data_IF_705750897188
#
_entry.id   IF_705750897188
#
_cell.length_a   1.000
_cell.length_b   1.000
_cell.length_c   1.000
_cell.angle_alpha   90.00
_cell.angle_beta   90.00
_cell.angle_gamma   90.00
#
_symmetry.space_group_name_H-M   'P 1'
#
loop_
_entity.id
_entity.type
_entity.pdbx_description
1 polymer ?
#
# COMPACT_ATOMS: atom_id res chain seq x y z
N UNK A 1 7.54 2.99 -2.65
CA UNK A 1 8.39 1.89 -3.71
C UNK A 1 8.71 0.33 -3.22
N UNK A 2 8.39 0.56 -1.52
CA UNK A 2 8.69 -0.61 -0.87
C UNK A 2 8.13 -1.87 -1.19
N UNK A 3 6.47 -1.63 -1.20
CA UNK A 3 4.97 -2.12 -1.44
C UNK A 3 5.35 -2.32 -3.10
N UNK A 4 5.39 -1.99 -4.06
CA UNK A 4 5.39 -2.40 -4.99
C UNK A 4 6.89 -3.54 -5.78
N UNK A 5 7.71 -3.70 -4.82
CA UNK A 5 9.08 -4.23 -5.04
C UNK A 5 8.47 -5.64 -4.73
N UNK A 6 7.73 -6.04 -3.28
CA UNK A 6 7.57 -7.26 -2.83
C UNK A 6 6.31 -7.70 -3.60
N UNK A 7 5.24 -6.63 -3.98
CA UNK A 7 4.03 -7.03 -4.53
C UNK A 7 4.25 -6.92 -6.02
N UNK A 8 4.99 -7.34 -7.03
CA UNK A 8 5.24 -6.69 -8.65
C UNK A 8 4.70 -7.51 -8.99
N UNK A 9 3.12 -7.65 -9.74
CA UNK A 9 2.93 -8.40 -10.20
C UNK A 9 2.98 -8.56 -12.07
N UNK A 10 3.98 -7.60 -12.00
CA UNK A 10 4.09 -7.56 -14.13
C UNK A 10 6.02 -7.12 -13.84
N UNK A 11 6.52 -8.14 -14.63
CA UNK A 11 7.94 -8.07 -14.69
C UNK A 11 8.95 -8.29 -13.81
N UNK A 12 10.13 -7.99 -13.49
CA UNK A 12 10.84 -8.10 -12.35
C UNK A 12 11.09 -6.24 -11.74
N UNK A 13 11.41 -6.27 -10.49
CA UNK A 13 11.48 -5.01 -10.19
C UNK A 13 12.63 -4.64 -10.03
N UNK A 14 12.84 -3.02 -10.66
CA UNK A 14 13.90 -2.23 -11.09
C UNK A 14 14.22 -0.98 -10.07
N UNK A 15 16.26 -1.17 -9.77
CA UNK A 15 15.87 -0.40 -8.84
C UNK A 15 16.95 0.27 -9.92
N UNK A 16 17.41 1.73 -9.39
CA UNK A 16 18.06 3.32 -10.00
C UNK A 16 19.72 2.16 -9.71
N UNK A 17 20.18 1.57 -8.34
CA UNK A 17 21.29 1.31 -8.25
C UNK A 17 21.69 0.25 -8.85
N UNK A 18 21.17 -0.26 -9.88
CA UNK A 18 21.53 -1.44 -11.03
C UNK A 18 22.34 -0.56 -12.17
N UNK A 19 22.13 0.34 -12.45
CA UNK A 19 22.65 1.40 -13.56
C UNK A 19 24.17 1.69 -13.21
N UNK A 20 24.57 2.10 -14.23
CA UNK A 20 26.52 2.25 -14.60
C UNK A 20 26.66 3.73 -13.23
N UNK A 21 27.39 3.75 -12.55
CA UNK A 21 27.63 5.11 -11.49
C UNK A 21 26.82 5.32 -10.51
N UNK A 22 25.16 4.48 -10.69
CA UNK A 22 24.48 5.28 -9.79
C UNK A 22 25.02 4.46 -8.25
N UNK A 23 25.38 3.26 -8.11
CA UNK A 23 25.67 2.43 -7.02
C UNK A 23 26.02 3.96 -6.00
N UNK A 24 27.16 4.34 -6.59
CA UNK A 24 28.03 5.59 -5.50
C UNK A 24 27.02 6.48 -5.17
N UNK A 25 25.92 7.11 -6.22
CA UNK A 25 24.73 7.73 -5.79
C UNK A 25 23.49 7.23 -5.05
N UNK A 26 23.29 6.27 -4.92
CA UNK A 26 22.11 5.64 -4.62
C UNK A 26 22.03 5.64 -2.84
N UNK A 27 21.25 5.66 -2.23
CA UNK A 27 20.99 4.79 -0.79
C UNK A 27 19.43 3.90 -1.21
N UNK A 28 19.77 3.12 -0.83
CA UNK A 28 18.61 2.12 -0.78
C UNK A 28 18.04 1.93 0.81
N UNK A 29 16.78 2.47 1.37
CA UNK A 29 16.07 1.93 2.41
C UNK A 29 15.15 1.27 1.74
N UNK A 30 15.22 0.19 2.61
CA UNK A 30 14.11 -0.78 2.81
C UNK A 30 13.93 -1.56 4.57
N UNK A 31 13.34 -2.46 4.54
CA UNK A 31 12.49 -3.31 6.03
C UNK A 31 12.04 -4.79 5.71
N UNK A 32 11.97 -5.28 6.30
CA UNK A 32 10.80 -6.14 7.00
C UNK A 32 9.63 -6.53 6.57
N UNK A 33 9.00 -5.23 7.16
CA UNK A 33 7.97 -4.94 7.69
C UNK A 33 6.45 -5.28 6.50
N UNK A 34 6.58 -5.38 5.45
CA UNK A 34 5.63 -5.83 4.15
C UNK A 34 5.75 -7.13 3.43
N UNK A 35 6.70 -6.88 2.70
CA UNK A 35 7.21 -8.55 2.29
C UNK A 35 7.26 -9.85 3.36
N UNK A 36 7.47 -9.84 4.22
CA UNK A 36 7.57 -10.68 5.40
C UNK A 36 6.52 -10.54 6.97
N UNK A 37 5.47 -9.84 6.24
CA UNK A 37 4.61 -9.25 7.55
C UNK A 37 5.01 -9.16 8.67
N UNK A 38 6.22 -8.63 8.61
CA UNK A 38 6.94 -8.48 10.35
C UNK A 38 6.92 -6.70 10.76
N UNK A 39 5.61 -6.24 10.21
CA UNK A 39 5.50 -4.70 10.94
C UNK A 39 5.84 -4.35 12.11
N UNK A 40 5.21 -4.77 13.03
CA UNK A 40 5.47 -5.33 14.61
C UNK A 40 6.95 -5.01 14.91
N UNK A 41 7.63 -5.73 14.42
CA UNK A 41 9.57 -5.86 14.37
C UNK A 41 9.97 -4.50 14.52
N UNK A 42 9.60 -3.95 14.05
CA UNK A 42 10.19 -2.54 13.77
C UNK A 42 11.23 -2.36 13.05
N UNK A 43 11.64 -3.38 12.09
CA UNK A 43 12.63 -3.55 11.58
C UNK A 43 12.96 -2.71 10.09
N UNK A 44 14.25 -1.98 9.99
CA UNK A 44 14.47 -1.62 8.30
C UNK A 44 15.97 -0.99 8.37
N UNK A 45 16.49 -0.95 7.17
CA UNK A 45 17.64 -1.07 7.04
C UNK A 45 18.22 0.07 5.62
N UNK A 46 19.24 0.72 5.75
CA UNK A 46 19.60 1.65 4.09
C UNK A 46 20.93 0.88 3.99
N UNK A 47 21.61 0.65 2.03
CA UNK A 47 22.51 0.48 2.24
C UNK A 47 22.86 1.72 0.99
N UNK A 48 23.93 1.49 1.33
CA UNK A 48 24.47 2.59 0.29
C UNK A 48 25.89 3.24 -0.05
N UNK A 49 26.44 4.00 -0.38
CA UNK A 49 27.88 4.79 0.34
C UNK A 49 28.26 4.60 1.48
N UNK A 50 29.65 4.07 1.75
CA UNK A 50 29.93 3.66 2.80
C UNK A 50 29.95 5.33 3.90
N UNK A 51 30.25 5.97 3.56
CA UNK A 51 30.47 7.74 4.12
C UNK A 51 29.44 8.14 4.90
N UNK A 52 27.89 7.39 3.48
CA UNK A 52 26.65 7.77 4.31
C UNK A 52 26.06 6.73 5.44
N UNK A 53 26.44 5.85 5.32
CA UNK A 53 26.38 4.69 6.14
C UNK A 53 26.82 4.67 7.56
N UNK A 54 28.03 5.40 7.44
CA UNK A 54 28.64 5.56 8.64
C UNK A 54 27.83 6.81 9.39
N UNK A 55 27.75 7.81 8.96
CA UNK A 55 26.90 8.86 9.17
C UNK A 55 25.90 8.70 10.22
N UNK A 56 24.49 7.82 9.03
CA UNK A 56 23.59 7.26 9.71
C UNK A 56 23.72 6.37 11.01
N UNK A 57 24.62 5.55 11.00
CA UNK A 57 24.80 4.86 12.45
C UNK A 57 24.85 5.98 13.12
N UNK A 58 26.30 6.58 13.31
CA UNK A 58 26.86 7.35 14.25
C UNK A 58 25.41 8.08 15.06
N UNK A 59 24.71 8.79 14.14
CA UNK A 59 23.32 9.32 14.66
C UNK A 59 22.48 8.40 15.37
N UNK A 60 22.33 7.57 14.17
CA UNK A 60 21.02 6.66 14.57
C UNK A 60 21.41 6.32 16.10
N UNK A 61 22.87 5.93 16.88
CA UNK A 61 23.15 5.45 18.07
C UNK A 61 23.49 6.55 18.97
N UNK A 62 23.15 7.89 18.63
CA UNK A 62 22.83 8.78 19.74
C UNK A 62 21.09 8.72 19.78
N UNK A 63 20.87 8.76 19.04
CA UNK A 63 19.16 9.08 19.11
C UNK A 63 18.69 7.92 19.61
N UNK A 64 18.40 6.72 19.42
CA UNK A 64 17.83 5.32 20.10
C UNK A 64 18.88 4.34 20.33
N UNK A 65 19.78 4.04 20.26
CA UNK A 65 20.91 3.39 20.10
C UNK A 65 20.98 2.06 19.56
N UNK A 66 19.72 2.00 18.76
CA UNK A 66 19.95 0.88 17.69
C UNK A 66 18.31 -0.14 17.81
N UNK A 67 18.37 -0.30 16.69
CA UNK A 67 16.99 -1.91 16.52
C UNK A 67 17.32 -3.00 17.77
N UNK A 68 16.51 -3.71 18.28
CA UNK A 68 16.32 -4.78 19.14
C UNK A 68 17.04 -4.97 18.51
N UNK A 69 17.55 -6.15 18.94
CA UNK A 69 18.62 -7.50 19.00
C UNK A 69 18.32 -8.68 18.13
N UNK A 70 17.13 -9.05 18.81
CA UNK A 70 15.91 -10.03 18.55
C UNK A 70 15.24 -9.81 17.06
N UNK A 71 14.82 -8.47 17.30
CA UNK A 71 14.22 -8.04 15.60
C UNK A 71 15.75 -8.35 14.31
N UNK A 72 16.72 -7.79 14.58
CA UNK A 72 17.60 -7.71 13.84
C UNK A 72 17.51 -9.46 13.57
N UNK A 73 18.14 -10.29 13.94
CA UNK A 73 17.76 -11.79 13.80
C UNK A 73 16.51 -11.91 13.63
N UNK A 74 15.31 -11.93 13.70
CA UNK A 74 14.62 -12.02 13.15
C UNK A 74 14.24 -11.10 11.18
N UNK A 75 15.03 -10.49 11.25
CA UNK A 75 15.34 -10.12 10.02
C UNK A 75 16.49 -10.19 8.96
N UNK A 76 17.55 -10.85 9.62
CA UNK A 76 18.42 -11.57 9.15
C UNK A 76 17.88 -13.14 8.64
N UNK A 77 16.86 -13.68 9.46
CA UNK A 77 16.37 -15.40 9.15
C UNK A 77 15.58 -14.76 8.10
N UNK A 78 14.79 -13.86 7.85
CA UNK A 78 14.02 -13.79 6.79
C UNK A 78 14.49 -13.52 5.47
N UNK A 79 15.79 -13.01 5.31
CA UNK A 79 16.62 -12.56 3.86
C UNK A 79 17.37 -13.79 3.63
N UNK A 80 17.87 -14.14 4.72
CA UNK A 80 18.65 -15.60 4.32
C UNK A 80 18.20 -16.92 4.10
N UNK A 81 16.79 -17.39 4.84
CA UNK A 81 16.16 -17.99 4.86
C UNK A 81 15.44 -18.10 3.41
N UNK A 82 14.47 -19.49 3.13
CA UNK A 82 14.03 -19.70 2.11
C UNK A 82 12.80 -18.17 1.80
N UNK A 83 12.70 -18.44 0.48
CA UNK A 83 11.95 -16.79 -0.04
C UNK A 83 10.56 -17.69 -0.47
N UNK A 84 9.86 -18.92 -0.19
CA UNK A 84 8.71 -19.42 -0.48
C UNK A 84 7.66 -18.93 -0.06
N UNK A 85 7.27 -18.36 1.36
CA UNK A 85 6.30 -17.75 1.70
C UNK A 85 6.34 -16.19 1.31
N UNK A 86 7.52 -15.61 1.09
CA UNK A 86 6.89 -14.20 -0.13
C UNK A 86 6.47 -14.51 -1.23
N UNK A 87 6.77 -15.91 -1.99
CA UNK A 87 5.77 -15.52 -3.34
C UNK A 87 4.63 -16.21 -2.92
N UNK A 88 4.24 -16.62 -2.25
CA UNK A 88 3.02 -17.24 -1.74
C UNK A 88 1.83 -16.21 -1.75
N UNK A 89 2.39 -15.36 -0.52
CA UNK A 89 1.86 -14.03 -0.32
C UNK A 89 1.54 -13.01 -1.48
N UNK A 90 2.82 -13.45 -2.14
CA UNK A 90 2.84 -12.57 -3.67
C UNK A 90 1.18 -13.05 -4.67
N UNK A 91 1.62 -14.52 -4.85
CA UNK A 91 0.19 -14.74 -5.77
C UNK A 91 -1.08 -14.69 -4.49
N UNK A 92 -1.49 -14.38 -3.60
CA UNK A 92 -2.30 -14.22 -2.82
C UNK A 92 -3.10 -13.09 -2.80
N UNK A 93 -1.72 -12.12 -3.29
CA UNK A 93 -2.16 -10.51 -3.37
C UNK A 93 -2.24 -10.26 -4.91
N UNK A 94 -2.10 -11.32 -5.75
CA UNK A 94 -2.76 -11.13 -7.20
C UNK A 94 -3.60 -11.31 -7.30
N UNK A 95 -4.32 -12.63 -6.71
CA UNK A 95 -5.71 -12.86 -6.93
C UNK A 95 -6.37 -11.88 -5.93
N UNK A 96 -6.18 -11.64 -5.08
CA UNK A 96 -7.06 -10.27 -4.30
C UNK A 96 -6.67 -9.16 -5.10
N UNK A 97 -5.62 -8.83 -6.00
CA UNK A 97 -6.13 -7.46 -7.09
C UNK A 97 -6.99 -7.83 -7.91
N UNK A 98 -7.42 -9.02 -8.53
CA UNK A 98 -8.30 -8.90 -9.67
C UNK A 98 -9.59 -9.38 -8.92
N UNK A 99 -9.73 -9.86 -7.91
CA UNK A 99 -10.91 -9.85 -7.09
C UNK A 99 -11.24 -8.56 -7.32
N UNK A 100 -10.65 -7.56 -6.27
CA UNK A 100 -11.38 -6.16 -6.21
C UNK A 100 -10.99 -5.22 -7.14
N UNK A 101 -9.94 -5.76 -8.10
CA UNK A 101 -10.57 -4.72 -9.78
C UNK A 101 -11.69 -5.50 -10.27
N UNK A 102 -12.05 -6.18 -10.50
CA UNK A 102 -13.24 -7.00 -11.12
C UNK A 102 -14.51 -6.93 -10.28
N UNK A 103 -14.80 -6.51 -9.31
CA UNK A 103 -15.68 -6.03 -8.13
C UNK A 103 -15.99 -4.17 -8.54
N UNK A 104 -14.76 -3.49 -8.02
CA UNK A 104 -14.51 -2.37 -8.12
C UNK A 104 -15.34 -1.94 -9.78
N UNK A 105 -15.08 -2.13 -11.05
CA UNK A 105 -15.26 -2.08 -12.42
C UNK A 105 -16.80 -2.38 -12.35
N UNK A 106 -17.82 -2.82 -10.97
CA UNK A 106 -19.35 -3.19 -11.10
C UNK A 106 -19.41 -1.66 -10.21
N UNK A 107 -18.69 -0.95 -9.49
CA UNK A 107 -19.42 0.25 -9.35
C UNK A 107 -19.83 1.40 -9.82
N UNK A 108 -20.82 1.67 -10.26
CA UNK A 108 -21.11 2.97 -11.14
C UNK A 108 -20.40 4.49 -10.56
N UNK A 109 -19.59 4.88 -11.39
CA UNK A 109 -18.78 5.84 -11.53
C UNK A 109 -17.42 6.17 -10.46
N UNK A 110 -17.49 4.33 -10.66
CA UNK A 110 -15.24 4.61 -10.36
C UNK A 110 -15.14 4.20 -11.53
N UNK A 111 -13.77 4.94 -11.76
CA UNK A 111 -12.71 4.53 -12.80
C UNK A 111 -11.89 3.49 -12.41
N UNK A 112 -11.50 2.96 -13.02
CA UNK A 112 -10.56 1.61 -11.70
C UNK A 112 -9.66 1.48 -12.71
N UNK A 113 -7.99 1.37 -12.24
CA UNK A 113 -6.79 1.01 -13.13
C UNK A 113 -6.62 -0.37 -12.38
N UNK A 114 -5.90 -1.21 -13.36
CA UNK A 114 -5.17 -2.24 -12.83
C UNK A 114 -3.71 -1.89 -12.10
N UNK A 115 -3.79 -2.19 -10.88
CA UNK A 115 -2.45 -1.98 -10.45
C UNK A 115 -1.42 -2.76 -10.37
N UNK A 116 -0.53 -2.28 -10.81
CA UNK A 116 0.92 -3.62 -11.34
C UNK A 116 1.39 -3.99 -10.14
N UNK A 117 1.54 -3.64 -8.96
CA UNK A 117 1.91 -3.48 -7.89
C UNK A 117 1.76 -3.56 -6.13
N UNK A 118 1.92 -3.38 -5.43
CA UNK A 118 1.48 -3.04 -4.12
C UNK A 118 0.01 -4.00 -4.02
N UNK A 119 -0.58 -3.48 -2.02
CA UNK A 119 -1.56 -4.15 -2.54
C UNK A 119 -3.04 -2.77 -1.90
N UNK A 120 -2.70 -2.28 -2.80
CA UNK A 120 -4.12 -0.93 -3.09
C UNK A 120 -4.46 -0.49 -4.21
N UNK A 121 -5.90 -0.52 -4.61
CA UNK A 121 -6.60 -0.16 -5.48
C UNK A 121 -7.17 1.39 -5.13
N UNK A 122 -6.58 2.17 -6.59
CA UNK A 122 -6.87 3.78 -6.28
C UNK A 122 -7.92 4.11 -7.49
N UNK A 123 -9.20 3.77 -7.35
CA UNK A 123 -9.73 4.56 -8.66
C UNK A 123 -10.11 5.90 -8.33
N UNK A 124 -10.26 6.65 -9.51
CA UNK A 124 -11.01 7.77 -9.78
C UNK A 124 -12.73 8.08 -9.11
N UNK A 125 -12.80 8.98 -8.08
CA UNK A 125 -14.15 8.49 -7.67
C UNK A 125 -15.04 10.06 -7.53
N UNK A 126 -14.09 10.82 -8.70
CA UNK A 126 -14.71 12.35 -8.87
C UNK A 126 -16.44 12.21 -9.35
N UNK A 127 -16.40 11.37 -9.82
CA UNK A 127 -18.67 11.31 -10.13
C UNK A 127 -19.30 11.60 -8.81
N UNK A 128 -18.87 10.96 -7.58
CA UNK A 128 -19.29 11.42 -6.68
C UNK A 128 -19.43 12.62 -6.02
N UNK A 129 -18.50 13.75 -6.65
CA UNK A 129 -18.58 14.87 -6.23
C UNK A 129 -19.64 16.03 -6.65
N UNK A 130 -19.68 16.58 -5.57
CA UNK A 130 -21.10 17.38 -5.80
C UNK A 130 -22.58 16.77 -5.32
N UNK A 131 -22.74 15.21 -5.30
CA UNK A 131 -23.68 14.50 -5.06
C UNK A 131 -23.74 14.81 -3.34
N UNK A 132 -25.10 14.11 -3.13
CA UNK A 132 -25.59 13.94 -1.70
C UNK A 132 -26.49 12.96 -1.20
N UNK A 133 -26.73 12.96 -0.41
CA UNK A 133 -27.74 11.97 0.12
C UNK A 133 -29.07 12.53 0.94
N UNK A 134 -28.78 13.59 1.09
CA UNK A 134 -29.93 14.39 1.34
C UNK A 134 -29.39 15.38 3.29
N UNK A 135 -28.85 14.45 3.82
CA UNK A 135 -28.07 14.47 5.05
C UNK A 135 -26.40 15.19 4.85
N UNK A 136 -25.33 14.92 4.14
CA UNK A 136 -24.83 14.92 3.59
C UNK A 136 -24.26 15.31 2.42
N UNK A 137 -23.30 16.13 1.56
CA UNK A 137 -22.81 16.46 0.26
C UNK A 137 -21.06 16.05 0.09
N UNK A 138 -21.26 15.55 -0.79
CA UNK A 138 -19.62 14.90 -0.99
C UNK A 138 -19.11 16.14 -1.80
N UNK A 139 -18.38 16.83 -1.37
CA UNK A 139 -17.05 18.23 -1.95
C UNK A 139 -15.85 17.26 -2.43
N UNK A 140 -15.31 16.32 -1.63
CA UNK A 140 -14.15 16.12 -2.44
C UNK A 140 -13.75 14.47 -1.65
N UNK A 141 -13.03 13.87 -2.12
CA UNK A 141 -12.13 12.53 -1.93
C UNK A 141 -12.37 11.85 -0.43
N UNK A 142 -12.63 13.31 0.49
CA UNK A 142 -11.98 12.62 2.14
C UNK A 142 -13.32 12.65 2.51
N UNK A 143 -14.18 13.71 2.22
CA UNK A 143 -15.57 13.11 2.54
C UNK A 143 -16.43 11.75 2.14
N UNK A 144 -16.19 11.61 1.06
CA UNK A 144 -16.58 10.29 0.24
C UNK A 144 -16.00 9.28 1.31
N UNK A 145 -14.35 9.07 1.37
CA UNK A 145 -14.30 8.12 2.60
C UNK A 145 -14.88 8.36 3.66
N UNK A 146 -14.97 9.34 4.50
CA UNK A 146 -15.84 9.72 5.60
C UNK A 146 -17.16 8.96 5.09
N UNK A 147 -17.73 9.39 4.70
CA UNK A 147 -19.16 8.68 4.06
C UNK A 147 -19.19 7.47 4.06
N UNK A 148 -18.18 6.72 3.29
CA UNK A 148 -17.86 5.20 3.30
C UNK A 148 -17.62 4.40 4.36
N UNK A 149 -17.36 5.38 5.38
CA UNK A 149 -16.91 4.92 6.79
C UNK A 149 -17.79 4.90 7.64
N UNK A 150 -18.71 5.97 7.37
CA UNK A 150 -20.33 6.35 8.33
C UNK A 150 -21.39 5.41 7.63
N UNK A 151 -21.67 5.42 6.41
CA UNK A 151 -22.54 4.42 5.68
C UNK A 151 -22.34 3.33 5.20
N UNK A 152 -21.46 2.90 4.87
CA UNK A 152 -20.87 1.32 4.54
C UNK A 152 -20.23 0.76 5.49
N UNK A 153 -19.86 1.24 6.88
CA UNK A 153 -18.27 0.81 7.27
C UNK A 153 -17.30 0.00 6.75
N UNK A 154 -16.99 1.41 5.97
CA UNK A 154 -15.62 0.48 5.10
C UNK A 154 -14.88 1.91 5.25
N UNK A 155 -13.54 1.44 5.77
CA UNK A 155 -12.51 2.36 6.21
C UNK A 155 -12.02 2.65 4.81
N UNK A 156 -11.73 3.87 4.18
CA UNK A 156 -11.25 4.44 2.72
C UNK A 156 -10.17 5.71 3.15
N UNK A 157 -9.27 5.80 2.45
CA UNK A 157 -8.38 7.37 2.71
C UNK A 157 -8.93 7.86 1.40
N UNK A 158 -8.64 9.17 1.28
CA UNK A 158 -9.11 9.98 0.25
C UNK A 158 -7.36 10.28 -0.42
N UNK A 159 -7.60 10.65 -1.43
CA UNK A 159 -6.44 11.05 -2.54
C UNK A 159 -5.40 11.80 -2.33
N UNK A 160 -6.19 13.40 -1.55
CA UNK A 160 -5.43 14.13 -1.86
C UNK A 160 -3.94 14.15 -0.82
N UNK A 161 -3.94 13.31 0.34
CA UNK A 161 -2.62 12.80 0.91
C UNK A 161 -2.13 12.11 -0.06
N UNK A 162 -2.11 11.47 -1.23
CA UNK A 162 -1.26 11.14 -2.26
C UNK A 162 -1.01 11.38 -3.80
N UNK A 163 -1.21 12.97 -3.51
CA UNK A 163 -1.68 14.08 -5.00
C UNK A 163 -2.22 13.92 -5.98
N UNK A 164 -3.55 12.86 -5.60
CA UNK A 164 -4.79 12.66 -6.35
C UNK A 164 -5.61 12.74 -6.07
N UNK A 165 -6.22 14.25 -5.46
CA UNK A 165 -7.68 14.26 -4.85
C UNK A 165 -8.66 13.80 -5.41
N UNK A 166 -9.06 13.63 -6.64
CA UNK A 166 -10.11 13.01 -7.43
C UNK A 166 -10.05 11.27 -6.96
N UNK A 167 -9.15 10.87 -6.34
CA UNK A 167 -9.21 9.38 -6.40
C UNK A 167 -9.32 9.38 -4.67
N UNK A 168 -9.94 7.93 -4.13
CA UNK A 168 -9.61 6.97 -3.26
C UNK A 168 -8.88 5.87 -2.82
N UNK A 169 -8.16 5.66 -1.73
CA UNK A 169 -7.42 4.34 -1.54
C UNK A 169 -7.96 3.24 -0.53
N UNK A 170 -8.22 2.31 -1.64
CA UNK A 170 -8.47 1.18 -0.93
C UNK A 170 -7.23 0.30 -0.64
N UNK A 171 -7.37 -0.33 0.45
CA UNK A 171 -6.72 -1.67 0.76
C UNK A 171 -7.10 -3.11 0.35
N UNK A 172 -6.49 -4.04 -0.21
CA UNK A 172 -6.75 -5.34 -0.55
C UNK A 172 -6.26 -6.39 0.35
N UNK A 173 -5.41 -6.09 1.29
CA UNK A 173 -4.77 -6.59 2.10
C UNK A 173 -5.44 -7.32 3.06
N UNK A 174 -6.54 -8.18 2.78
CA UNK A 174 -7.56 -8.76 3.93
C UNK A 174 -8.00 -9.69 3.00
N UNK A 175 -9.26 -10.45 3.74
CA UNK A 175 -9.83 -11.69 3.31
C UNK A 175 -10.06 -11.55 1.67
N UNK A 176 -10.91 -12.69 0.85
CA UNK A 176 -11.53 -12.66 -0.24
C UNK A 176 -12.94 -11.98 0.09
N UNK A 177 -13.25 -12.94 1.25
CA UNK A 177 -14.39 -12.20 1.62
C UNK A 177 -14.69 -11.24 1.97
N UNK A 178 -14.25 -10.58 3.01
CA UNK A 178 -13.77 -9.15 2.99
C UNK A 178 -13.61 -7.79 2.00
N UNK A 179 -13.06 -8.70 1.28
CA UNK A 179 -13.15 -7.69 -0.07
C UNK A 179 -14.52 -7.64 -0.81
N UNK A 180 -15.13 -8.72 -1.29
CA UNK A 180 -16.36 -8.80 -1.45
C UNK A 180 -17.19 -7.99 -0.88
N UNK A 181 -17.92 -8.45 0.51
CA UNK A 181 -18.49 -7.32 1.10
C UNK A 181 -17.82 -6.59 1.63
N UNK A 182 -16.62 -5.78 1.66
CA UNK A 182 -16.17 -4.29 1.37
C UNK A 182 -17.17 -3.81 0.16
N UNK A 183 -16.87 -4.25 -1.10
CA UNK A 183 -17.42 -3.52 -2.69
C UNK A 183 -18.82 -3.46 -2.42
N UNK A 184 -19.95 -4.75 -1.63
CA UNK A 184 -20.96 -4.63 -1.98
C UNK A 184 -21.95 -3.57 -0.86
N UNK A 185 -20.74 -3.35 0.05
CA UNK A 185 -21.58 -2.04 1.03
C UNK A 185 -21.32 -0.95 0.44
N UNK A 186 -19.63 -1.00 -0.09
CA UNK A 186 -19.51 0.85 -0.89
C UNK A 186 -20.60 0.65 -2.16
N UNK A 187 -21.10 -0.32 -2.87
CA UNK A 187 -22.32 0.17 -4.18
C UNK A 187 -23.42 0.13 -3.26
N UNK A 188 -23.62 -0.14 -2.53
CA UNK A 188 -24.72 -0.05 -1.84
C UNK A 188 -25.01 1.18 -1.49
N UNK A 189 -24.30 1.83 -0.52
CA UNK A 189 -23.93 3.21 0.17
C UNK A 189 -23.85 4.83 -0.77
N UNK A 190 -22.84 4.13 -2.42
CA UNK A 190 -22.96 5.26 -3.59
C UNK A 190 -24.62 5.01 -4.26
N UNK A 191 -25.52 4.37 -4.22
CA UNK A 191 -26.40 4.25 -4.71
C UNK A 191 -27.22 5.07 -4.20
N UNK A 192 -27.20 5.62 -3.06
CA UNK A 192 -28.15 6.89 -2.41
C UNK A 192 -27.42 8.01 -2.54
N UNK A 193 -26.23 8.41 -3.46
CA UNK A 193 -26.06 9.85 -3.88
C UNK A 193 -27.01 10.09 -5.27
N UNK A 194 -27.32 10.97 -4.95
CA UNK A 194 -27.92 11.66 -6.21
C UNK A 194 -27.29 12.85 -6.83
#
# INVERSE_FOLDING_TARGET
>A
QMCIRDSNYIGAHQSIAQFPEMKERTVIVNGVSKAYAMTGWRIGFIAGPEWIVKACNKLQGQYTSGPCSVSQKAAEAAYTGTQEPVKEMQKAFERRRDLIVKLAKEVPGFEVNVPQGAFYLFPKCSYFFGKSNGERKIEDSDDLAMYLLEEAHVACVGGASFGAPECIRMSYATSDENIAEAIRRIKEALAKLK
#
